data_IF_700263157625
#
_entry.id   IF_700263157625
#
_cell.length_a   1.000
_cell.length_b   1.000
_cell.length_c   1.000
_cell.angle_alpha   90.00
_cell.angle_beta   90.00
_cell.angle_gamma   90.00
#
_symmetry.space_group_name_H-M   'P 1'
#
loop_
_entity.id
_entity.type
_entity.pdbx_description
1 polymer ?
#
# COMPACT_ATOMS: atom_id res chain seq x y z
N UNK A 1 -25.86 -59.81 0.19
CA UNK A 1 -26.00 -58.98 1.50
C UNK A 1 -24.73 -58.06 1.99
N UNK A 2 -24.99 -57.02 1.97
CA UNK A 2 -23.70 -55.98 2.90
C UNK A 2 -22.60 -55.72 1.87
N UNK A 3 -22.75 -54.73 1.24
CA UNK A 3 -22.22 -52.94 1.57
C UNK A 3 -20.75 -52.94 2.20
N UNK A 4 -20.00 -52.68 0.72
CA UNK A 4 -20.20 -50.94 0.50
C UNK A 4 -18.95 -50.18 1.35
N UNK A 5 -18.01 -50.43 1.51
CA UNK A 5 -16.81 -49.04 2.33
C UNK A 5 -15.69 -48.57 1.54
N UNK A 6 -16.37 -47.31 1.30
CA UNK A 6 -15.28 -46.22 1.45
C UNK A 6 -14.42 -45.84 0.25
N UNK A 7 -14.52 -45.35 -0.97
CA UNK A 7 -13.88 -44.15 -1.24
C UNK A 7 -14.33 -43.09 -1.08
N UNK A 8 -13.26 -42.49 -0.30
CA UNK A 8 -13.31 -41.00 0.18
C UNK A 8 -12.32 -40.82 1.02
N UNK A 9 -11.29 -40.49 -0.24
CA UNK A 9 -9.99 -39.58 0.08
C UNK A 9 -9.81 -38.10 -0.48
N UNK A 10 -10.90 -36.98 -0.59
CA UNK A 10 -10.83 -36.15 -1.39
C UNK A 10 -10.46 -35.10 -0.28
N UNK A 11 -9.36 -34.58 -1.03
CA UNK A 11 -8.97 -32.78 -1.34
C UNK A 11 -9.18 -32.60 0.17
N UNK A 12 -7.82 -32.32 0.62
CA UNK A 12 -7.87 -31.58 1.72
C UNK A 12 -6.52 -30.75 1.64
N UNK A 13 -6.36 -29.54 0.70
CA UNK A 13 -5.10 -29.73 0.06
C UNK A 13 -4.73 -27.96 -0.26
N UNK A 14 -6.12 -27.48 -0.89
CA UNK A 14 -5.87 -25.83 -1.44
C UNK A 14 -6.45 -25.08 -0.53
N UNK A 15 -7.01 -24.72 0.48
CA UNK A 15 -7.33 -23.74 1.52
C UNK A 15 -6.15 -22.83 1.77
N UNK A 16 -4.60 -23.33 1.81
CA UNK A 16 -3.63 -22.43 2.57
C UNK A 16 -3.03 -21.45 1.23
N UNK A 17 -2.77 -21.69 0.25
CA UNK A 17 -2.63 -21.16 -0.84
C UNK A 17 -3.42 -20.59 -1.60
N UNK A 18 -4.79 -20.40 -1.26
CA UNK A 18 -5.83 -19.08 -1.72
C UNK A 18 -5.53 -18.19 -0.63
N UNK A 19 -5.59 -18.71 0.76
CA UNK A 19 -5.40 -17.53 1.87
C UNK A 19 -4.37 -16.61 2.03
N UNK A 20 -3.30 -17.21 1.35
CA UNK A 20 -2.10 -16.45 1.34
C UNK A 20 -1.68 -15.69 0.10
N UNK A 21 -2.56 -15.82 -1.19
CA UNK A 21 -2.60 -15.18 -2.31
C UNK A 21 -3.06 -13.88 -2.09
N UNK A 22 -4.22 -13.70 -1.12
CA UNK A 22 -4.68 -12.61 -0.40
C UNK A 22 -4.19 -11.63 0.38
N UNK A 23 -3.26 -11.89 0.74
CA UNK A 23 -2.76 -11.39 2.05
C UNK A 23 -1.67 -10.02 1.50
N UNK A 24 -0.99 -10.41 0.59
CA UNK A 24 0.05 -9.71 -0.64
C UNK A 24 -0.93 -8.79 -1.70
N UNK A 25 -2.05 -9.07 -1.83
CA UNK A 25 -2.87 -8.17 -2.46
C UNK A 25 -3.18 -6.76 -2.37
N UNK A 26 -2.83 -5.80 -3.82
CA UNK A 26 -3.34 -4.72 -3.35
C UNK A 26 -4.69 -4.55 -4.24
N UNK A 27 -5.74 -3.92 -3.82
CA UNK A 27 -7.01 -3.78 -4.43
C UNK A 27 -7.04 -2.58 -4.73
N UNK A 28 -7.04 -1.95 -5.80
CA UNK A 28 -7.40 -0.19 -5.69
C UNK A 28 -8.41 0.14 -5.48
N UNK A 29 -8.84 1.51 -4.43
CA UNK A 29 -9.91 1.88 -3.81
C UNK A 29 -10.35 0.89 -2.94
N UNK A 30 -10.14 -0.11 -2.54
CA UNK A 30 -10.51 -0.86 -1.78
C UNK A 30 -9.51 -1.38 -0.46
N UNK A 31 -8.40 -1.66 -0.83
CA UNK A 31 -7.62 -2.83 0.50
C UNK A 31 -6.58 -2.43 -0.30
N UNK A 32 -5.28 -3.15 0.50
CA UNK A 32 -3.79 -3.61 0.92
C UNK A 32 -3.91 -4.79 1.62
N UNK A 33 -4.05 -5.95 1.47
CA UNK A 33 -3.76 -7.32 1.90
C UNK A 33 -5.05 -7.24 3.02
N UNK A 34 -4.91 -7.22 4.38
CA UNK A 34 -5.90 -7.57 5.09
C UNK A 34 -6.60 -6.39 5.73
N UNK A 35 -5.89 -5.04 5.27
CA UNK A 35 -6.21 -3.70 5.81
C UNK A 35 -7.40 -3.27 4.55
N UNK A 36 -8.88 -2.66 4.99
CA UNK A 36 -9.56 -2.25 3.63
C UNK A 36 -9.91 -0.35 4.20
N UNK A 37 -10.00 0.41 2.96
CA UNK A 37 -10.64 1.13 3.11
C UNK A 37 -11.97 1.16 3.65
N UNK A 38 -12.06 2.61 4.46
CA UNK A 38 -13.42 2.66 5.08
C UNK A 38 -13.70 1.75 6.46
N UNK A 39 -12.49 0.83 6.61
CA UNK A 39 -13.00 -0.17 8.09
C UNK A 39 -12.28 0.89 8.99
N UNK A 40 -13.10 0.67 10.63
CA UNK A 40 -12.82 1.14 11.84
C UNK A 40 -11.44 0.90 12.25
N UNK A 41 -10.51 1.71 12.57
CA UNK A 41 -9.12 1.63 13.15
C UNK A 41 -9.12 0.40 14.17
N UNK A 42 -9.92 0.13 14.52
CA UNK A 42 -10.21 -0.95 15.76
C UNK A 42 -9.56 -2.64 14.50
N UNK A 43 -10.31 -2.56 13.82
CA UNK A 43 -9.91 -3.71 12.45
C UNK A 43 -8.43 -3.85 12.39
N UNK A 44 -7.50 -2.73 12.80
CA UNK A 44 -6.34 -3.16 12.62
C UNK A 44 -5.14 -3.72 13.59
N UNK A 45 -5.99 -4.02 14.78
CA UNK A 45 -5.18 -5.33 15.35
C UNK A 45 -4.72 -6.23 14.84
N UNK A 46 -5.75 -6.54 13.51
CA UNK A 46 -4.75 -8.13 13.32
C UNK A 46 -3.54 -8.14 12.67
N UNK A 47 -2.95 -6.60 12.52
CA UNK A 47 -1.39 -6.44 12.41
C UNK A 47 -0.55 -6.40 13.63
N UNK A 48 -1.38 -6.13 14.79
CA UNK A 48 -0.23 -6.10 15.85
C UNK A 48 0.15 -4.57 16.33
N UNK A 49 0.88 -4.15 16.99
CA UNK A 49 1.12 -2.76 17.88
C UNK A 49 1.70 -2.18 16.71
N UNK A 50 1.20 -0.95 16.59
CA UNK A 50 2.48 -0.19 15.21
C UNK A 50 4.08 0.23 15.43
N UNK A 51 4.70 0.32 14.73
CA UNK A 51 6.36 0.67 15.42
C UNK A 51 6.41 1.79 15.40
N UNK A 52 5.48 3.05 14.98
CA UNK A 52 5.36 4.32 14.82
C UNK A 52 4.39 4.84 14.66
N UNK A 53 4.01 6.24 14.62
CA UNK A 53 2.69 6.79 13.85
C UNK A 53 2.85 8.32 15.12
N UNK A 54 1.85 9.32 14.31
CA UNK A 54 1.65 9.86 15.03
C UNK A 54 0.31 10.36 14.75
N UNK A 55 -0.64 11.35 15.87
CA UNK A 55 -1.95 11.52 16.03
C UNK A 55 -1.96 12.62 16.65
N UNK A 56 -2.93 13.39 15.65
CA UNK A 56 -3.16 14.85 15.81
C UNK A 56 -4.75 15.12 15.17
N UNK A 57 -5.36 16.31 15.62
CA UNK A 57 -6.35 16.62 14.95
C UNK A 57 -7.13 16.11 14.59
N UNK A 58 -7.85 15.10 15.72
CA UNK A 58 -8.59 14.13 15.12
C UNK A 58 -8.69 13.13 14.06
N UNK A 59 -7.22 12.52 13.17
CA UNK A 59 -5.90 12.55 12.50
C UNK A 59 -5.02 11.27 13.10
N UNK A 60 -4.83 10.37 12.18
CA UNK A 60 -3.53 9.34 12.74
C UNK A 60 -3.17 8.79 11.54
N UNK A 61 -1.81 8.94 11.82
CA UNK A 61 -0.65 7.34 10.87
C UNK A 61 -0.47 6.52 11.89
N UNK A 62 -0.44 5.29 11.62
CA UNK A 62 0.17 4.32 12.11
C UNK A 62 0.78 3.58 11.10
N UNK A 63 2.40 2.84 11.55
CA UNK A 63 2.88 2.48 10.90
C UNK A 63 4.17 1.22 11.06
N UNK A 64 3.90 0.24 10.29
CA UNK A 64 4.54 -1.26 10.69
C UNK A 64 5.18 -1.52 9.79
N UNK A 65 6.67 -2.05 10.36
CA UNK A 65 7.75 -1.89 9.56
C UNK A 65 8.33 -3.42 9.04
N UNK A 66 8.92 -3.98 8.70
CA UNK A 66 9.11 -5.20 8.49
C UNK A 66 9.96 -5.71 9.21
N UNK A 67 10.87 -6.88 9.28
CA UNK A 67 11.77 -7.59 10.25
C UNK A 67 12.15 -8.06 9.50
N UNK A 68 13.90 -8.44 10.01
CA UNK A 68 14.73 -9.31 9.54
C UNK A 68 14.80 -10.82 10.11
N UNK A 69 15.78 -10.82 9.77
CA UNK A 69 15.44 -12.78 10.01
C UNK A 69 16.31 -12.75 11.46
N UNK A 70 16.61 -11.86 11.89
CA UNK A 70 17.18 -11.38 13.49
C UNK A 70 15.68 -10.79 14.36
N UNK A 71 14.68 -10.76 13.61
CA UNK A 71 13.83 -9.84 14.60
C UNK A 71 13.77 -8.29 14.50
N UNK A 72 14.95 -7.55 14.35
CA UNK A 72 15.39 -6.48 14.34
C UNK A 72 14.77 -5.33 13.30
N UNK A 73 14.07 -4.36 13.61
CA UNK A 73 13.11 -3.58 12.76
C UNK A 73 13.86 -3.71 11.39
N UNK A 74 13.15 -3.18 9.89
CA UNK A 74 13.54 -2.83 8.49
C UNK A 74 12.63 -2.46 8.15
N UNK A 75 13.35 -0.67 8.68
CA UNK A 75 12.92 0.57 7.98
C UNK A 75 12.55 0.29 6.38
N UNK A 76 13.38 -0.34 6.02
CA UNK A 76 13.24 -0.74 3.73
C UNK A 76 11.65 -0.69 3.70
N UNK A 77 11.05 -1.46 4.45
CA UNK A 77 9.73 -2.13 4.53
C UNK A 77 8.57 -1.23 5.04
N UNK A 78 7.78 -1.22 4.74
CA UNK A 78 6.75 -0.77 5.86
C UNK A 78 5.18 -0.72 5.05
N UNK A 79 4.18 -0.77 6.29
CA UNK A 79 2.98 -0.46 5.49
C UNK A 79 2.64 0.57 6.69
N UNK A 80 1.89 1.41 6.02
CA UNK A 80 1.34 3.16 6.79
C UNK A 80 -0.16 2.95 6.69
N UNK A 81 -0.67 3.10 7.20
CA UNK A 81 -2.24 3.45 7.62
C UNK A 81 -2.82 5.09 7.80
N UNK A 82 -3.37 5.45 7.15
CA UNK A 82 -3.79 6.97 7.77
C UNK A 82 -5.36 6.43 8.17
N UNK A 83 -5.59 7.42 9.47
CA UNK A 83 -6.83 7.24 9.43
C UNK A 83 -7.63 8.62 9.98
N UNK A 84 -9.06 8.97 9.95
CA UNK A 84 -9.98 9.85 10.10
C UNK A 84 -10.75 9.60 10.54
N UNK A 85 -11.31 10.45 11.69
CA UNK A 85 -12.41 10.63 12.85
C UNK A 85 -13.77 10.86 11.68
N UNK A 86 -14.65 9.81 12.04
CA UNK A 86 -15.58 10.08 11.19
C UNK A 86 -17.15 10.11 11.92
N UNK A 87 -17.05 9.33 13.06
CA UNK A 87 -18.10 9.69 14.29
C UNK A 87 -17.31 10.19 15.60
N UNK A 88 -18.15 10.50 16.64
CA UNK A 88 -17.30 11.26 17.57
C UNK A 88 -16.37 10.34 18.70
N UNK A 89 -16.23 8.96 18.36
CA UNK A 89 -15.18 8.13 18.76
C UNK A 89 -14.41 7.07 17.73
N UNK A 90 -14.99 7.37 16.45
CA UNK A 90 -14.25 6.11 16.01
C UNK A 90 -13.25 6.48 14.45
N UNK A 91 -12.33 6.44 14.48
CA UNK A 91 -11.51 7.05 13.42
C UNK A 91 -11.21 6.07 12.03
N UNK A 92 -11.64 5.88 11.32
CA UNK A 92 -11.83 4.84 9.64
C UNK A 92 -10.59 5.22 9.05
N UNK A 93 -10.26 4.09 8.08
CA UNK A 93 -9.30 3.67 6.95
C UNK A 93 -9.83 4.74 6.12
N UNK A 94 -8.65 5.43 5.62
CA UNK A 94 -8.96 6.77 4.69
C UNK A 94 -8.15 6.18 3.96
N UNK A 95 -6.43 5.53 3.72
CA UNK A 95 -5.81 5.80 3.31
C UNK A 95 -4.62 4.12 3.31
N UNK A 96 -4.27 3.67 2.37
CA UNK A 96 -3.10 2.42 3.01
C UNK A 96 -2.14 2.74 2.06
N UNK A 97 -0.78 2.79 2.71
CA UNK A 97 0.41 2.62 1.93
C UNK A 97 1.14 2.18 2.13
N UNK A 98 2.26 0.96 1.16
CA UNK A 98 3.11 -0.32 0.84
C UNK A 98 4.39 0.26 0.04
N UNK A 99 5.08 -0.37 0.40
CA UNK A 99 6.58 -0.30 -0.26
C UNK A 99 6.98 -1.24 -0.14
N UNK A 100 7.07 -2.77 0.81
CA UNK A 100 7.08 -3.74 0.06
C UNK A 100 7.29 -4.30 -1.11
N UNK A 101 8.24 -5.11 -1.93
CA UNK A 101 8.20 -6.10 -3.32
C UNK A 101 7.05 -7.07 -3.47
N UNK A 102 6.61 -7.75 -1.96
CA UNK A 102 5.77 -8.76 -1.86
C UNK A 102 4.51 -8.30 -2.61
N UNK A 103 3.78 -7.39 -2.27
CA UNK A 103 2.62 -6.64 -2.62
C UNK A 103 2.40 -6.31 -4.23
N UNK A 104 1.08 -6.89 -4.81
CA UNK A 104 1.03 -6.50 -6.27
C UNK A 104 -0.40 -6.53 -6.33
N UNK A 105 -0.51 -5.46 -7.25
CA UNK A 105 -2.03 -5.49 -7.81
C UNK A 105 -2.25 -7.05 -8.84
N UNK A 106 -3.53 -7.34 -8.75
CA UNK A 106 -4.41 -8.25 -9.83
C UNK A 106 -3.43 -8.46 -10.97
N UNK A 107 -3.18 -7.03 -11.46
CA UNK A 107 -2.30 -7.04 -12.51
C UNK A 107 -0.82 -6.66 -12.74
N UNK A 108 -0.19 -7.15 -11.73
CA UNK A 108 1.09 -8.04 -10.77
C UNK A 108 1.63 -6.71 -10.99
N UNK A 109 1.14 -4.96 -10.65
CA UNK A 109 1.91 -4.41 -10.74
C UNK A 109 1.91 -3.80 -8.81
N UNK A 110 3.34 -3.20 -8.63
CA UNK A 110 3.32 -2.86 -7.21
C UNK A 110 5.46 -2.36 -6.83
N UNK A 111 5.16 -2.03 -5.91
CA UNK A 111 6.69 -1.98 -5.54
C UNK A 111 7.92 -2.43 -6.20
N UNK A 112 8.57 -1.56 -6.90
CA UNK A 112 9.89 -2.04 -7.58
C UNK A 112 9.44 -2.28 -9.02
N UNK A 113 7.98 -1.80 -9.85
CA UNK A 113 7.72 -1.89 -10.94
C UNK A 113 8.20 -0.61 -11.67
N UNK A 114 8.56 -0.66 -13.32
CA UNK A 114 8.28 0.65 -13.67
C UNK A 114 6.98 1.86 -14.20
N UNK A 115 7.56 2.18 -14.66
CA UNK A 115 6.45 3.44 -14.43
C UNK A 115 5.75 2.99 -16.11
N UNK A 116 6.49 2.36 -17.25
CA UNK A 116 6.13 1.98 -18.18
C UNK A 116 5.09 0.60 -18.02
N UNK A 117 5.61 0.29 -17.04
CA UNK A 117 4.52 -1.38 -16.71
C UNK A 117 3.21 -0.68 -16.10
N UNK A 118 3.61 -0.02 -14.95
CA UNK A 118 2.47 1.13 -14.28
C UNK A 118 1.21 1.55 -15.38
N UNK A 119 2.34 2.58 -16.61
CA UNK A 119 1.22 2.66 -17.31
C UNK A 119 0.25 1.93 -18.31
N UNK A 120 0.88 1.24 -18.44
CA UNK A 120 0.05 -0.05 -19.19
C UNK A 120 -0.68 -0.64 -18.45
N UNK A 121 -0.33 -1.44 -16.88
CA UNK A 121 -1.67 -1.35 -16.33
C UNK A 121 -2.84 -0.82 -15.78
N UNK A 122 -2.78 0.93 -15.80
CA UNK A 122 -3.79 1.78 -15.77
C UNK A 122 -3.04 2.90 -16.61
N UNK A 123 -3.91 2.71 -17.62
CA UNK A 123 -4.04 3.32 -18.86
C UNK A 123 -3.97 5.26 -18.35
N UNK A 124 -5.19 5.43 -17.25
CA UNK A 124 -5.85 6.88 -17.31
C UNK A 124 -5.06 7.27 -16.05
N UNK A 125 -3.98 6.98 -16.08
CA UNK A 125 -2.71 6.88 -15.04
C UNK A 125 -2.16 8.20 -14.98
N UNK A 126 -2.47 9.47 -14.37
CA UNK A 126 -1.75 10.61 -14.49
C UNK A 126 -1.10 11.30 -13.24
N UNK A 127 0.21 11.83 -14.06
CA UNK A 127 1.35 12.68 -13.19
C UNK A 127 0.55 13.56 -12.13
N UNK A 128 0.78 13.77 -10.90
CA UNK A 128 0.10 14.71 -10.58
C UNK A 128 0.65 15.73 -9.39
N UNK A 129 1.46 14.72 -9.02
CA UNK A 129 2.77 15.82 -8.23
C UNK A 129 4.35 15.21 -8.66
N UNK A 130 5.07 16.37 -7.97
CA UNK A 130 6.66 15.62 -7.82
C UNK A 130 7.03 16.49 -6.87
N UNK A 131 7.87 16.03 -6.39
CA UNK A 131 9.21 16.72 -4.93
C UNK A 131 10.24 15.76 -5.72
N UNK A 132 11.47 16.91 -5.43
CA UNK A 132 12.67 17.06 -5.38
C UNK A 132 13.52 17.64 -4.16
N UNK A 133 14.93 16.93 -3.85
CA UNK A 133 15.42 17.38 -3.07
C UNK A 133 16.03 18.67 -2.95
N UNK A 134 16.93 19.57 -2.49
CA UNK A 134 17.16 21.04 -2.56
C UNK A 134 18.65 20.94 -4.05
N UNK A 135 19.58 19.55 -3.03
CA UNK A 135 20.16 19.44 -4.89
C UNK A 135 19.67 18.51 -5.52
N UNK A 136 18.59 18.54 -5.54
CA UNK A 136 18.14 17.70 -6.88
C UNK A 136 18.52 16.21 -7.66
N UNK A 137 19.52 15.58 -6.10
CA UNK A 137 19.88 14.11 -6.60
C UNK A 137 18.67 13.02 -5.91
N UNK A 138 17.54 13.82 -5.41
CA UNK A 138 16.67 12.90 -5.54
C UNK A 138 14.91 13.38 -6.29
N UNK A 139 14.43 12.66 -7.11
CA UNK A 139 13.14 13.16 -7.53
C UNK A 139 12.35 12.00 -7.03
N UNK A 140 11.01 12.90 -6.47
CA UNK A 140 9.54 11.53 -6.77
C UNK A 140 8.69 12.16 -7.57
N UNK A 141 8.20 11.25 -8.25
CA UNK A 141 6.78 11.39 -8.76
C UNK A 141 5.82 10.88 -8.60
N UNK A 142 4.72 11.36 -8.19
CA UNK A 142 3.35 10.83 -7.68
C UNK A 142 2.38 10.89 -8.80
N UNK A 143 2.25 9.36 -8.99
CA UNK A 143 1.02 9.20 -10.68
C UNK A 143 -0.08 8.51 -9.72
N UNK A 144 -1.36 8.86 -10.31
CA UNK A 144 -2.90 8.63 -9.93
C UNK A 144 -3.86 8.28 -10.87
N UNK A 145 -4.81 7.52 -10.52
CA UNK A 145 -5.90 7.02 -10.70
C UNK A 145 -7.11 7.31 -9.98
N UNK A 146 -7.41 8.41 -9.75
CA UNK A 146 -7.93 8.44 -8.95
C UNK A 146 -9.39 7.95 -9.31
N UNK A 147 -9.92 7.44 -10.53
CA UNK A 147 -11.27 6.74 -10.86
C UNK A 147 -11.16 5.24 -10.24
N UNK A 148 -9.60 4.57 -9.93
CA UNK A 148 -9.29 3.43 -9.42
C UNK A 148 -9.30 3.49 -7.93
N UNK A 149 -8.83 4.61 -7.45
CA UNK A 149 -8.37 4.83 -5.82
C UNK A 149 -7.22 4.72 -5.82
N UNK A 150 -5.94 4.75 -6.48
CA UNK A 150 -4.88 4.14 -6.52
C UNK A 150 -3.79 5.38 -7.00
N UNK A 151 -2.91 5.00 -5.93
CA UNK A 151 -1.37 6.05 -6.58
C UNK A 151 -0.34 4.99 -6.49
N UNK A 152 0.84 5.39 -7.36
CA UNK A 152 2.43 5.25 -7.46
C UNK A 152 3.34 6.20 -7.16
N UNK A 153 4.40 6.37 -6.12
CA UNK A 153 5.01 6.96 -6.16
C UNK A 153 6.36 6.36 -6.88
N UNK A 154 7.31 7.38 -7.33
CA UNK A 154 8.53 6.77 -8.22
C UNK A 154 9.20 7.57 -7.67
N UNK A 155 10.57 7.21 -7.79
CA UNK A 155 12.32 7.25 -7.54
C UNK A 155 12.98 6.94 -8.68
N UNK A 156 13.57 8.20 -9.13
CA UNK A 156 14.93 7.75 -9.97
C UNK A 156 15.63 6.32 -9.79
N UNK A 157 15.71 5.97 -10.67
CA UNK A 157 16.89 4.35 -10.25
C UNK A 157 18.16 5.25 -10.92
N UNK A 158 18.93 3.56 -10.41
CA UNK A 158 20.53 3.89 -10.84
C UNK A 158 20.60 3.67 -12.52
N UNK A 159 19.32 2.86 -12.93
CA UNK A 159 19.00 2.34 -14.40
C UNK A 159 18.44 3.31 -15.04
N UNK A 160 18.39 4.81 -14.69
CA UNK A 160 17.84 5.78 -15.56
C UNK A 160 16.22 5.61 -15.89
N UNK A 161 15.46 4.16 -15.31
CA UNK A 161 14.13 4.48 -15.52
C UNK A 161 13.52 4.30 -13.59
N UNK A 162 12.61 5.47 -13.82
CA UNK A 162 11.78 5.39 -12.60
C UNK A 162 11.24 4.07 -11.86
N UNK A 163 11.42 3.69 -10.82
CA UNK A 163 11.08 2.68 -10.48
C UNK A 163 9.65 3.01 -9.06
N UNK A 164 8.97 2.67 -9.27
CA UNK A 164 7.66 2.72 -8.13
C UNK A 164 8.37 2.21 -6.28
N UNK A 165 8.30 3.26 -5.85
CA UNK A 165 8.74 3.44 -4.60
C UNK A 165 7.65 3.11 -3.62
N UNK A 166 6.61 3.31 -3.59
CA UNK A 166 5.48 3.11 -2.84
C UNK A 166 4.14 2.82 -3.87
N UNK A 167 3.22 2.09 -2.78
CA UNK A 167 2.12 2.39 -3.69
C UNK A 167 0.70 2.86 -2.70
N UNK A 168 -0.19 3.75 -2.76
CA UNK A 168 -1.02 4.37 -1.98
C UNK A 168 -2.51 3.47 -2.36
N UNK A 169 -3.40 3.40 -1.75
CA UNK A 169 -4.51 2.92 -1.86
C UNK A 169 -5.23 3.94 -1.14
N UNK A 170 -6.36 4.48 -1.49
CA UNK A 170 -7.60 5.65 -1.15
C UNK A 170 -8.51 5.63 -2.32
N UNK A 171 -9.68 6.51 -1.30
CA UNK A 171 -11.01 6.10 -1.71
C UNK A 171 -11.51 6.49 -3.01
N UNK A 172 -12.06 6.04 -4.30
CA UNK A 172 -12.39 5.99 -5.57
C UNK A 172 -13.06 7.49 -6.05
N UNK A 173 -12.19 8.68 -6.08
CA UNK A 173 -12.80 9.96 -6.80
C UNK A 173 -12.26 10.79 -5.63
N UNK A 174 -11.89 10.15 -4.35
CA UNK A 174 -10.66 10.93 -3.86
C UNK A 174 -9.19 11.45 -4.71
N UNK A 175 -8.68 11.82 -3.81
CA UNK A 175 -6.94 11.82 -4.24
C UNK A 175 -6.24 11.76 -3.22
N UNK A 176 -5.10 10.96 -3.52
CA UNK A 176 -4.09 10.87 -2.52
C UNK A 176 -3.50 11.73 -1.91
N UNK A 177 -3.35 12.98 -3.26
CA UNK A 177 -2.73 13.78 -2.58
C UNK A 177 -3.36 15.01 -1.23
N UNK A 178 -4.94 14.73 -0.59
CA UNK A 178 -5.20 14.91 0.25
C UNK A 178 -4.84 14.63 1.43
N UNK A 179 -3.72 13.80 1.34
CA UNK A 179 -3.46 13.25 2.60
C UNK A 179 -1.95 13.22 2.88
N UNK A 180 -1.55 13.95 1.90
CA UNK A 180 0.11 14.20 1.97
C UNK A 180 1.06 14.31 3.05
N UNK A 181 1.48 13.56 3.87
CA UNK A 181 2.40 14.08 4.90
C UNK A 181 3.30 13.04 5.27
N UNK A 182 3.13 11.49 4.70
CA UNK A 182 4.29 10.90 5.34
C UNK A 182 4.39 10.20 4.46
N UNK A 183 5.55 10.35 3.87
CA UNK A 183 6.80 9.47 2.69
C UNK A 183 7.80 9.14 3.01
N UNK A 184 8.33 8.22 3.13
CA UNK A 184 9.87 7.39 3.47
C UNK A 184 10.73 7.94 2.85
N UNK A 185 11.45 8.63 3.36
CA UNK A 185 12.57 10.13 3.12
C UNK A 185 11.99 11.01 2.21
N UNK A 186 11.02 11.67 2.25
CA UNK A 186 10.82 13.07 1.81
C UNK A 186 11.20 14.07 3.14
N UNK A 187 11.55 13.59 4.29
CA UNK A 187 12.00 14.90 4.86
C UNK A 187 12.66 16.04 4.40
N UNK A 188 13.47 16.20 3.59
CA UNK A 188 13.87 17.43 2.85
C UNK A 188 13.67 17.29 1.12
N UNK A 189 12.55 16.96 0.77
CA UNK A 189 11.85 17.60 -0.25
C UNK A 189 10.99 18.44 -0.20
N UNK A 190 11.07 19.14 -1.25
CA UNK A 190 10.14 20.57 -1.96
C UNK A 190 9.22 19.91 -3.02
N UNK A 191 7.89 20.60 -2.78
CA UNK A 191 7.16 20.05 -3.85
C UNK A 191 7.43 21.03 -5.15
N UNK A 192 7.16 20.26 -6.16
CA UNK A 192 7.70 20.75 -7.74
C UNK A 192 6.42 20.78 -8.63
N UNK A 193 6.47 21.81 -9.42
CA UNK A 193 5.24 21.44 -10.89
C UNK A 193 5.36 19.96 -11.14
N UNK A 194 4.28 19.58 -11.65
CA UNK A 194 4.08 18.15 -11.94
C UNK A 194 4.56 18.01 -13.50
#
# INVERSE_FOLDING_TARGET
MRLLIVFLILITGTSLASAQQNAWLIVPGKSIGQIKLESPAQSLAVLGKPDGGDAAMMKAWRIWYSRKKDKRIDSSHMLAVFTAMRTQDTQYVKQIRVNSPKFRTAKGVGPGSTIATIKKAYPDIQRVQAYESANKARKIVVFQDTKQGIAFETVNSRSKKPVCSMVVVFDPGESAAGVLDFHAGFDLMTPVAP
#
